data_IF_520741559827
#
_entry.id   IF_520741559827
#
_cell.length_a   1.000
_cell.length_b   1.000
_cell.length_c   1.000
_cell.angle_alpha   90.00
_cell.angle_beta   90.00
_cell.angle_gamma   90.00
#
_symmetry.space_group_name_H-M   'P 1'
#
loop_
_entity.id
_entity.type
_entity.pdbx_description
1 polymer ?
#
# COMPACT_ATOMS: atom_id res chain seq x y z
N UNK A 1 26.94 0.02 15.12
CA UNK A 1 25.88 0.99 15.01
C UNK A 1 25.85 1.86 16.28
N UNK A 2 25.81 2.95 15.83
CA UNK A 2 25.53 4.12 17.50
C UNK A 2 24.51 3.95 18.30
N UNK A 3 24.18 4.11 18.80
CA UNK A 3 22.93 4.37 19.62
C UNK A 3 21.89 5.24 19.25
N UNK A 4 22.39 5.98 18.26
CA UNK A 4 21.73 7.01 17.52
C UNK A 4 21.02 5.97 15.82
N UNK A 5 21.94 5.38 15.25
CA UNK A 5 21.43 4.77 14.39
C UNK A 5 20.32 3.75 15.02
N UNK A 6 19.95 2.84 16.26
CA UNK A 6 19.00 2.19 16.93
C UNK A 6 17.95 3.32 16.84
N UNK A 7 18.17 4.71 17.09
CA UNK A 7 16.65 5.41 17.60
C UNK A 7 16.18 5.92 16.44
N UNK A 8 16.91 6.26 14.91
CA UNK A 8 16.82 6.26 13.67
C UNK A 8 15.71 6.09 13.00
N UNK A 9 15.57 4.03 13.43
CA UNK A 9 14.79 3.11 13.25
C UNK A 9 13.89 2.45 14.20
N UNK A 10 13.91 2.54 15.07
CA UNK A 10 12.91 1.65 16.11
C UNK A 10 11.44 3.25 16.72
N UNK A 11 12.29 4.25 16.52
CA UNK A 11 11.22 5.58 16.65
C UNK A 11 10.36 5.78 15.66
N UNK A 12 10.92 5.80 14.21
CA UNK A 12 9.60 6.08 13.55
C UNK A 12 8.83 4.56 13.38
N UNK A 13 9.56 3.17 13.54
CA UNK A 13 8.82 2.07 13.35
C UNK A 13 7.19 1.95 14.67
N UNK A 14 8.13 2.81 16.26
CA UNK A 14 6.83 2.39 16.72
C UNK A 14 6.02 3.67 16.73
N UNK A 15 6.22 4.89 15.80
CA UNK A 15 5.14 5.84 15.98
C UNK A 15 4.49 5.49 14.42
N UNK A 16 5.05 4.85 13.38
CA UNK A 16 4.09 4.52 12.54
C UNK A 16 3.34 2.99 12.84
N UNK A 17 3.53 2.37 14.12
CA UNK A 17 2.86 1.33 14.47
C UNK A 17 1.84 2.33 15.33
N UNK A 18 2.00 3.24 16.30
CA UNK A 18 0.76 3.69 16.83
C UNK A 18 -0.48 4.33 15.78
N UNK A 19 0.37 5.01 15.01
CA UNK A 19 -0.65 5.90 14.31
C UNK A 19 -1.51 4.57 13.22
N UNK A 20 -1.14 3.66 13.23
CA UNK A 20 -1.53 2.21 12.82
C UNK A 20 -2.56 1.88 13.29
N UNK A 21 -2.67 1.49 14.44
CA UNK A 21 -3.76 1.46 15.16
C UNK A 21 -4.72 2.31 15.56
N UNK A 22 -4.28 3.13 15.65
CA UNK A 22 -5.34 4.63 16.10
C UNK A 22 -6.15 4.24 14.79
N UNK A 23 -5.50 4.29 13.32
CA UNK A 23 -6.41 4.61 12.31
C UNK A 23 -7.13 3.53 11.90
N UNK A 24 -6.87 2.03 12.53
CA UNK A 24 -7.54 0.89 11.73
C UNK A 24 -9.19 0.91 12.49
N UNK A 25 -9.29 1.44 13.51
CA UNK A 25 -10.80 1.30 13.78
C UNK A 25 -11.79 2.18 12.86
N UNK A 26 -11.30 3.45 12.29
CA UNK A 26 -11.69 4.15 12.03
C UNK A 26 -11.74 3.74 10.25
N UNK A 27 -10.34 3.24 9.78
CA UNK A 27 -10.42 2.43 8.40
C UNK A 27 -11.78 1.30 8.15
N UNK A 28 -11.61 0.62 9.03
CA UNK A 28 -12.72 -0.63 8.74
C UNK A 28 -14.16 -0.13 9.01
N UNK A 29 -14.13 0.80 9.78
CA UNK A 29 -15.56 1.06 10.16
C UNK A 29 -15.97 2.18 8.70
N UNK A 30 -15.38 3.01 7.88
CA UNK A 30 -15.19 3.14 6.80
C UNK A 30 -15.44 1.96 5.16
N UNK A 31 -14.85 0.96 5.68
CA UNK A 31 -14.38 0.12 4.87
C UNK A 31 -15.79 -0.82 4.94
N UNK A 32 -16.25 -1.32 6.11
CA UNK A 32 -17.76 -1.92 6.12
C UNK A 32 -18.37 -0.83 6.00
N UNK A 33 -18.72 0.30 6.02
CA UNK A 33 -19.85 1.16 5.71
C UNK A 33 -19.95 1.13 4.27
N UNK A 34 -19.19 1.54 3.32
CA UNK A 34 -19.17 1.35 1.81
C UNK A 34 -18.80 -0.21 1.51
N UNK A 35 -19.24 -1.27 1.71
CA UNK A 35 -19.00 -2.54 1.74
C UNK A 35 -18.22 -3.02 0.80
N UNK A 36 -16.97 -2.85 1.15
CA UNK A 36 -15.74 -2.99 -0.08
C UNK A 36 -15.37 -4.79 0.78
N UNK A 37 -15.96 -5.14 0.13
CA UNK A 37 -15.59 -6.53 -0.03
C UNK A 37 -15.60 -7.15 -0.98
N UNK A 38 -15.52 -8.43 -1.41
CA UNK A 38 -15.20 -9.50 -2.70
C UNK A 38 -16.92 -9.60 -3.03
N UNK A 39 -17.44 -8.69 -3.36
CA UNK A 39 -19.13 -9.38 -3.79
C UNK A 39 -19.24 -10.88 -4.66
N UNK A 40 -18.03 -11.88 -5.42
CA UNK A 40 -18.30 -12.53 -6.08
C UNK A 40 -17.30 -13.91 -5.47
N UNK A 41 -17.04 -14.79 -5.51
CA UNK A 41 -16.21 -16.38 -5.44
C UNK A 41 -15.80 -16.28 -6.68
N UNK A 42 -14.72 -16.92 -6.44
CA UNK A 42 -13.73 -17.27 -7.51
C UNK A 42 -14.46 -18.34 -9.25
N UNK A 43 -15.36 -17.72 -9.67
CA UNK A 43 -15.95 -19.19 -10.23
C UNK A 43 -15.16 -19.67 -11.40
N UNK A 44 -13.91 -19.42 -11.54
CA UNK A 44 -13.28 -20.12 -12.96
C UNK A 44 -11.63 -20.17 -12.42
N UNK A 45 -10.78 -20.98 -12.53
CA UNK A 45 -9.36 -20.99 -12.36
C UNK A 45 -8.33 -20.07 -13.14
N UNK A 46 -7.09 -19.73 -13.32
CA UNK A 46 -6.65 -19.24 -14.17
C UNK A 46 -6.66 -19.84 -15.69
N UNK A 47 -6.63 -20.79 -15.73
CA UNK A 47 -6.82 -21.92 -16.60
C UNK A 47 -8.54 -22.16 -17.36
N UNK A 48 -8.97 -21.78 -16.97
CA UNK A 48 -10.49 -21.53 -17.01
C UNK A 48 -11.61 -22.86 -16.82
N UNK A 49 -11.14 -23.50 -16.01
CA UNK A 49 -12.19 -24.63 -15.65
C UNK A 49 -12.53 -24.48 -14.27
N UNK A 50 -14.21 -24.87 -13.92
CA UNK A 50 -14.38 -24.56 -12.67
C UNK A 50 -13.68 -24.60 -11.70
N UNK A 51 -13.46 -23.53 -10.36
CA UNK A 51 -12.55 -23.62 -9.40
C UNK A 51 -13.57 -24.50 -8.26
N UNK A 52 -13.97 -25.33 -8.38
CA UNK A 52 -14.94 -26.53 -7.48
C UNK A 52 -14.22 -26.21 -5.76
N UNK A 53 -12.87 -26.41 -5.99
CA UNK A 53 -12.40 -26.45 -4.51
C UNK A 53 -12.33 -24.81 -3.73
N UNK A 54 -11.64 -24.07 -4.19
CA UNK A 54 -11.57 -22.82 -4.13
C UNK A 54 -12.86 -22.06 -3.58
N UNK A 55 -14.04 -22.12 -4.57
CA UNK A 55 -15.08 -21.65 -3.80
C UNK A 55 -15.92 -22.88 -3.34
N UNK A 56 -15.77 -23.88 -2.40
CA UNK A 56 -15.76 -23.83 -1.49
C UNK A 56 -15.58 -24.30 -0.37
N UNK A 57 -13.92 -23.93 -0.32
CA UNK A 57 -13.37 -23.43 0.79
C UNK A 57 -13.59 -22.23 1.23
N UNK A 58 -13.69 -21.02 0.48
CA UNK A 58 -13.54 -19.79 0.33
C UNK A 58 -15.07 -19.74 0.95
N UNK A 59 -15.95 -19.73 1.69
CA UNK A 59 -17.14 -18.68 2.39
C UNK A 59 -17.05 -17.32 2.15
N UNK A 60 -16.11 -16.24 1.06
CA UNK A 60 -16.32 -15.18 1.13
C UNK A 60 -17.79 -14.21 1.21
N UNK A 61 -19.09 -15.37 0.27
CA UNK A 61 -20.40 -14.05 0.59
C UNK A 61 -20.31 -14.68 1.99
N UNK A 62 -20.72 -15.84 2.64
CA UNK A 62 -20.97 -15.82 3.82
C UNK A 62 -20.65 -14.95 5.22
N UNK A 63 -19.24 -14.43 5.01
CA UNK A 63 -18.81 -13.91 5.82
C UNK A 63 -17.64 -13.08 5.46
N UNK A 64 -18.40 -11.69 4.75
CA UNK A 64 -17.45 -10.60 4.22
C UNK A 64 -16.53 -9.88 5.13
N UNK A 65 -15.15 -10.27 4.58
CA UNK A 65 -14.05 -9.67 4.48
C UNK A 65 -13.75 -8.31 4.48
N UNK A 66 -14.00 -6.84 4.92
CA UNK A 66 -13.56 -6.14 4.19
C UNK A 66 -12.09 -5.85 3.54
N UNK A 67 -12.10 -5.76 2.30
CA UNK A 67 -10.52 -5.64 1.55
C UNK A 67 -9.81 -4.04 1.75
N UNK A 68 -8.77 -3.41 1.08
CA UNK A 68 -8.01 -2.38 1.09
C UNK A 68 -7.36 -2.25 2.61
N UNK A 69 -7.08 -3.55 3.09
CA UNK A 69 -6.77 -3.73 4.52
C UNK A 69 -5.32 -2.84 4.48
N UNK A 70 -4.62 -2.32 3.19
CA UNK A 70 -3.06 -2.27 2.87
C UNK A 70 -3.40 -0.39 3.19
N UNK A 71 -4.47 -0.34 3.11
CA UNK A 71 -4.66 1.37 3.14
C UNK A 71 -4.10 1.94 4.89
N UNK A 72 -3.89 0.92 5.69
CA UNK A 72 -3.95 1.13 7.28
C UNK A 72 -2.34 1.30 7.14
N UNK A 73 -1.45 0.68 6.31
CA UNK A 73 -0.20 0.81 5.88
C UNK A 73 0.54 2.00 5.74
N UNK A 74 0.01 1.74 4.59
CA UNK A 74 0.78 3.09 3.50
C UNK A 74 -0.03 4.65 4.50
N UNK A 75 -1.02 4.98 4.85
CA UNK A 75 -1.31 5.68 5.86
C UNK A 75 -0.73 6.01 6.90
N UNK A 76 -0.56 4.86 7.95
CA UNK A 76 0.60 4.90 8.82
C UNK A 76 2.17 5.51 8.11
N UNK A 77 2.72 5.21 7.46
CA UNK A 77 3.77 5.24 6.72
C UNK A 77 4.00 6.77 6.16
N UNK A 78 3.09 7.05 5.71
CA UNK A 78 3.01 8.87 5.38
C UNK A 78 2.60 9.25 6.16
N UNK A 79 1.83 9.67 6.97
CA UNK A 79 1.51 10.18 8.45
C UNK A 79 2.72 10.30 9.58
N UNK A 80 3.78 9.37 9.19
CA UNK A 80 5.16 9.12 10.33
C UNK A 80 6.11 10.38 9.60
N UNK A 81 6.17 9.77 8.20
CA UNK A 81 7.02 10.61 7.30
C UNK A 81 6.46 11.79 7.18
N UNK A 82 5.75 12.42 7.06
CA UNK A 82 5.20 13.70 7.23
C UNK A 82 5.09 14.58 8.77
N UNK A 83 4.93 13.37 9.44
CA UNK A 83 5.30 14.13 10.82
C UNK A 83 6.64 14.36 11.19
N UNK A 84 7.19 13.51 11.08
CA UNK A 84 9.20 14.13 11.22
C UNK A 84 9.41 14.81 10.32
N UNK A 85 8.78 15.14 8.96
CA UNK A 85 9.52 15.95 7.96
C UNK A 85 8.95 17.57 8.56
N UNK A 86 7.49 17.74 9.49
CA UNK A 86 6.65 18.97 9.68
C UNK A 86 8.07 19.10 11.30
N UNK A 87 8.33 17.93 12.23
CA UNK A 87 9.11 18.60 13.34
C UNK A 87 10.46 18.91 13.30
N UNK A 88 10.80 18.49 11.86
CA UNK A 88 12.39 19.38 12.12
C UNK A 88 12.37 20.86 11.79
N UNK A 89 10.85 21.83 11.41
CA UNK A 89 11.08 22.59 11.11
C UNK A 89 10.16 23.34 12.50
N UNK A 90 9.74 22.59 13.37
CA UNK A 90 8.97 23.05 14.83
C UNK A 90 9.64 23.32 15.66
N UNK A 91 10.48 22.13 15.59
CA UNK A 91 11.59 21.92 16.85
C UNK A 91 12.96 21.50 16.12
N UNK A 92 13.93 22.36 15.81
CA UNK A 92 15.34 22.40 14.89
C UNK A 92 16.17 22.30 16.14
N UNK A 93 16.29 20.41 15.89
CA UNK A 93 17.46 19.74 17.04
C UNK A 93 17.88 18.67 16.28
N UNK A 94 19.44 18.76 16.65
CA UNK A 94 20.21 18.11 16.00
C UNK A 94 19.38 16.41 15.76
N UNK A 95 18.36 16.33 16.46
CA UNK A 95 18.05 14.77 17.07
C UNK A 95 16.38 14.66 15.82
N UNK A 96 15.62 15.70 15.55
CA UNK A 96 14.55 15.99 14.43
C UNK A 96 15.23 16.13 13.34
N UNK A 97 16.28 16.29 13.04
CA UNK A 97 16.79 16.46 11.78
C UNK A 97 17.40 15.01 10.88
N UNK A 98 18.01 14.26 11.99
CA UNK A 98 18.46 13.14 12.07
C UNK A 98 17.01 12.18 11.83
N UNK A 99 16.00 12.45 12.87
CA UNK A 99 14.63 11.63 12.58
C UNK A 99 13.68 11.78 11.21
N UNK A 100 14.15 13.01 10.55
CA UNK A 100 13.59 12.84 8.83
C UNK A 100 13.98 12.62 8.09
N UNK A 101 13.66 11.91 7.76
CA UNK A 101 13.27 10.34 6.62
C UNK A 101 13.58 10.97 5.41
N UNK A 102 13.49 12.14 5.00
CA UNK A 102 12.54 12.53 3.64
C UNK A 102 13.81 13.40 3.25
N UNK A 103 14.32 13.98 4.04
CA UNK A 103 15.63 14.51 3.95
C UNK A 103 17.00 14.12 3.00
N UNK A 104 17.00 12.53 3.02
CA UNK A 104 17.89 12.17 2.25
C UNK A 104 17.71 11.46 0.58
N UNK A 105 18.27 11.81 -0.33
CA UNK A 105 17.86 11.65 -2.03
C UNK A 105 17.65 10.18 -2.33
N UNK A 106 17.82 9.08 -1.18
CA UNK A 106 17.43 7.70 -1.83
C UNK A 106 16.09 7.16 -0.71
N UNK A 107 15.57 8.57 0.20
CA UNK A 107 14.26 7.68 0.71
C UNK A 107 13.24 7.76 -0.06
N UNK A 108 13.43 8.62 -1.23
CA UNK A 108 12.66 9.83 -2.33
C UNK A 108 11.91 8.18 -3.00
N UNK A 109 13.15 7.18 -3.70
CA UNK A 109 12.50 6.20 -4.31
C UNK A 109 11.70 5.11 -3.73
N UNK A 110 11.83 4.70 -2.41
CA UNK A 110 11.08 4.09 -1.39
C UNK A 110 9.87 4.38 -1.60
N UNK A 111 9.86 5.85 -0.92
CA UNK A 111 8.53 6.44 -0.59
C UNK A 111 7.65 6.28 -2.05
N UNK A 112 7.97 6.75 -3.09
CA UNK A 112 7.33 6.86 -4.56
C UNK A 112 7.08 5.60 -5.18
N UNK A 113 7.86 4.05 -4.58
CA UNK A 113 7.32 2.97 -4.75
C UNK A 113 6.25 2.15 -4.04
N UNK A 114 6.62 2.91 -3.04
CA UNK A 114 5.17 2.82 -1.90
C UNK A 114 4.41 3.37 -2.75
N UNK A 115 4.07 4.92 -2.43
CA UNK A 115 2.57 5.38 -3.10
C UNK A 115 2.50 4.61 -4.83
N UNK A 116 2.83 4.56 -5.46
CA UNK A 116 2.86 3.60 -6.87
C UNK A 116 2.39 2.70 -6.54
N UNK A 117 3.00 1.93 -5.74
CA UNK A 117 2.63 0.06 -5.56
C UNK A 117 0.78 0.41 -4.49
N UNK A 118 0.91 1.17 -3.36
CA UNK A 118 -0.52 1.49 -2.52
C UNK A 118 -2.09 1.75 -3.66
N UNK A 119 -1.63 2.90 -4.73
CA UNK A 119 -2.44 3.50 -5.84
C UNK A 119 -2.57 2.01 -6.38
N UNK A 120 -1.66 1.24 -7.49
CA UNK A 120 -1.93 0.28 -7.96
C UNK A 120 -3.10 -1.02 -7.22
N UNK A 121 -2.59 -1.18 -6.17
CA UNK A 121 -3.00 -2.19 -5.43
C UNK A 121 -4.92 -1.52 -4.77
N UNK A 122 -4.81 -0.42 -4.41
CA UNK A 122 -5.79 0.40 -4.07
C UNK A 122 -6.98 -0.26 -4.97
N UNK A 123 -6.42 0.85 -6.42
CA UNK A 123 -7.46 0.27 -7.76
C UNK A 123 -8.03 -0.95 -8.07
N UNK A 124 -6.44 -2.33 -7.74
CA UNK A 124 -7.09 -3.52 -8.04
C UNK A 124 -7.92 -3.75 -6.79
N UNK A 125 -7.99 -3.62 -5.87
CA UNK A 125 -8.95 -4.06 -4.87
C UNK A 125 -10.37 -3.30 -5.07
N UNK A 126 -10.33 -1.67 -5.25
CA UNK A 126 -11.51 -1.09 -5.46
C UNK A 126 -12.48 -2.06 -6.13
N UNK A 127 -11.85 -2.63 -7.92
CA UNK A 127 -12.58 -3.07 -8.85
C UNK A 127 -12.85 -4.54 -8.66
N UNK A 128 -12.30 -5.39 -7.45
CA UNK A 128 -13.02 -6.29 -7.07
C UNK A 128 -13.78 -5.93 -6.29
N UNK A 129 -13.64 -5.44 -5.36
CA UNK A 129 -15.14 -4.72 -4.45
C UNK A 129 -16.42 -4.22 -5.43
N UNK A 130 -16.04 -4.12 -6.72
CA UNK A 130 -17.25 -3.58 -7.82
C UNK A 130 -17.60 -2.14 -6.99
N UNK A 131 -16.64 -1.33 -6.92
CA UNK A 131 -16.84 -0.06 -5.66
C UNK A 131 -17.11 0.91 -7.23
N UNK A 132 -17.23 0.91 -8.24
CA UNK A 132 -17.62 1.86 -9.44
C UNK A 132 -18.70 1.31 -10.17
N UNK A 133 -19.21 0.27 -9.84
CA UNK A 133 -20.23 -0.32 -10.66
C UNK A 133 -20.17 -1.37 -11.41
N UNK A 134 -21.15 -2.58 -11.93
CA UNK A 134 -20.21 -3.02 -12.97
C UNK A 134 -20.54 -3.01 -14.30
N UNK A 135 -20.38 -1.66 -14.44
CA UNK A 135 -20.34 -0.99 -16.43
C UNK A 135 -18.92 -1.02 -16.50
N UNK A 136 -17.83 -0.50 -14.96
CA UNK A 136 -16.29 -0.40 -15.51
C UNK A 136 -15.50 -1.91 -15.11
N UNK A 137 -16.21 -2.72 -14.25
CA UNK A 137 -15.76 -4.36 -14.49
C UNK A 137 -15.64 -5.26 -15.58
N UNK A 138 -14.64 -5.14 -16.39
CA UNK A 138 -14.68 -5.90 -17.41
C UNK A 138 -14.10 -7.00 -17.73
N UNK A 139 -13.10 -7.48 -16.62
CA UNK A 139 -12.59 -8.67 -15.91
C UNK A 139 -13.25 -9.33 -15.02
N UNK A 140 -13.38 -11.37 -16.27
CA UNK A 140 -13.99 -12.50 -15.99
C UNK A 140 -14.06 -12.65 -14.35
N UNK A 141 -12.55 -12.20 -13.88
CA UNK A 141 -12.04 -12.80 -12.49
C UNK A 141 -12.32 -11.26 -11.37
N UNK A 142 -12.90 -10.36 -11.95
CA UNK A 142 -12.61 -8.80 -11.08
C UNK A 142 -11.26 -8.53 -10.90
N UNK A 143 -11.06 -7.16 -10.52
CA UNK A 143 -9.76 -6.50 -10.42
C UNK A 143 -8.82 -6.07 -11.65
N UNK A 144 -7.73 -5.59 -12.27
CA UNK A 144 -6.98 -5.17 -12.40
C UNK A 144 -6.49 -6.45 -13.73
N UNK A 145 -6.42 -6.12 -14.96
CA UNK A 145 -5.78 -7.14 -16.21
C UNK A 145 -4.26 -7.54 -15.78
N UNK A 146 -3.73 -8.69 -15.79
CA UNK A 146 -2.41 -9.21 -15.90
C UNK A 146 -1.31 -8.44 -16.33
N UNK A 147 -1.42 -7.32 -17.88
CA UNK A 147 -0.98 -6.91 -18.35
C UNK A 147 -1.01 -5.30 -17.95
N UNK A 148 -1.57 -5.16 -17.25
CA UNK A 148 -1.91 -3.35 -16.68
C UNK A 148 -0.96 -3.77 -15.47
N UNK A 149 -0.87 -4.74 -14.44
CA UNK A 149 -0.10 -4.99 -12.55
C UNK A 149 1.05 -5.21 -13.52
N UNK A 150 1.41 -5.75 -14.93
CA UNK A 150 2.78 -6.32 -14.79
C UNK A 150 3.25 -4.75 -15.90
N UNK A 151 2.67 -3.87 -17.03
CA UNK A 151 3.32 -2.55 -16.91
C UNK A 151 3.59 -1.85 -15.77
N UNK A 152 2.57 -1.91 -14.90
CA UNK A 152 3.06 -0.90 -13.69
C UNK A 152 3.93 -1.32 -13.02
N UNK A 153 4.35 -2.38 -12.33
CA UNK A 153 6.26 -2.89 -11.61
C UNK A 153 7.05 -2.83 -12.58
N UNK A 154 6.52 -3.26 -14.29
CA UNK A 154 7.67 -2.84 -15.12
C UNK A 154 8.20 -1.41 -14.83
N UNK A 155 7.09 -0.43 -15.29
CA UNK A 155 7.36 0.74 -15.63
C UNK A 155 7.80 1.72 -14.68
N UNK A 156 8.10 1.10 -12.84
CA UNK A 156 8.06 1.36 -11.53
C UNK A 156 9.67 0.95 -11.48
N UNK A 157 9.88 -0.10 -11.97
CA UNK A 157 11.20 -1.07 -12.05
C UNK A 157 12.18 0.07 -12.76
N UNK A 158 11.87 0.49 -14.02
CA UNK A 158 12.78 1.21 -14.88
C UNK A 158 13.17 2.85 -14.37
N UNK A 159 11.99 3.09 -13.61
CA UNK A 159 12.13 4.42 -13.47
C UNK A 159 12.71 4.22 -12.19
N UNK A 160 12.90 3.09 -11.53
CA UNK A 160 13.82 2.76 -9.99
C UNK A 160 15.29 2.65 -10.81
N UNK A 161 15.63 1.98 -11.59
CA UNK A 161 16.89 1.56 -12.33
C UNK A 161 17.23 3.17 -13.05
N UNK A 162 16.65 4.15 -13.25
CA UNK A 162 17.14 4.81 -13.92
C UNK A 162 17.29 6.37 -12.89
N UNK A 163 16.83 6.14 -12.04
CA UNK A 163 17.14 7.00 -10.75
C UNK A 163 18.23 6.37 -9.78
N UNK A 164 18.44 5.63 -9.69
CA UNK A 164 20.03 4.90 -9.01
C UNK A 164 21.24 5.42 -10.12
N UNK A 165 20.76 4.95 -11.37
CA UNK A 165 22.03 5.74 -12.81
C UNK A 165 22.15 7.15 -12.15
N UNK A 166 21.25 7.86 -12.25
CA UNK A 166 20.93 8.79 -13.07
C UNK A 166 21.07 10.18 -11.63
N UNK A 167 20.53 10.03 -10.66
CA UNK A 167 20.86 10.36 -8.97
C UNK A 167 20.91 10.36 -7.91
N UNK A 168 21.69 8.70 -8.06
CA UNK A 168 22.26 8.26 -7.28
C UNK A 168 23.44 7.77 -7.14
N UNK A 169 23.80 8.13 -8.93
CA UNK A 169 25.51 7.98 -8.94
C UNK A 169 25.80 6.77 -8.91
N UNK A 170 25.09 5.22 -8.79
CA UNK A 170 25.70 4.08 -8.98
C UNK A 170 25.28 3.59 -10.33
N UNK A 171 26.97 3.42 -11.08
CA UNK A 171 27.15 2.58 -11.76
C UNK A 171 27.83 1.34 -12.00
#
# INVERSE_FOLDING_TARGET
MTTLDFIKVIVPAIVSFAIGITASPFVISFLTKHKLWKKRNVAKTIDGKEATISASLHNDVLAPVPRLGGTVVWIAVFATTFLFWILQFVFPAPISEKLDIVSRNQTWLPIFAMFVGAVVGAFDDLLVAEAFGSKFNSYVGGGLSFPVRLLAVSSLGLFAGWWFFAKLGVS
#
